data_IF_257321634964
#
_entry.id   IF_257321634964
#
_cell.length_a   1.000
_cell.length_b   1.000
_cell.length_c   1.000
_cell.angle_alpha   90.00
_cell.angle_beta   90.00
_cell.angle_gamma   90.00
#
_symmetry.space_group_name_H-M   'P 1'
#
loop_
_entity.id
_entity.type
_entity.pdbx_description
1 polymer ?
#
# COMPACT_ATOMS: atom_id res chain seq x y z
N UNK A 1 -35.92 81.19 1.25
CA UNK A 1 -34.90 81.06 0.33
C UNK A 1 -34.07 80.78 0.89
N UNK A 2 -32.49 80.19 0.86
CA UNK A 2 -33.09 78.73 0.33
C UNK A 2 -32.37 77.78 0.75
N UNK A 3 -32.66 76.50 0.88
CA UNK A 3 -32.28 75.26 1.57
C UNK A 3 -31.14 74.92 0.06
N UNK A 4 -29.70 74.47 0.83
CA UNK A 4 -28.88 73.73 0.00
C UNK A 4 -28.05 73.34 0.38
N UNK A 5 -29.18 71.84 0.43
CA UNK A 5 -28.11 70.22 0.48
C UNK A 5 -26.90 69.98 1.51
N UNK A 6 -27.43 69.23 2.23
CA UNK A 6 -26.54 68.21 2.91
C UNK A 6 -26.80 66.84 2.16
N UNK A 7 -25.15 66.80 1.84
CA UNK A 7 -24.49 64.84 1.33
C UNK A 7 -23.50 64.85 2.15
N UNK A 8 -23.96 64.58 3.27
CA UNK A 8 -23.11 63.43 4.03
C UNK A 8 -22.81 62.39 3.18
N UNK A 9 -21.47 62.00 2.61
CA UNK A 9 -21.16 61.09 1.73
C UNK A 9 -20.57 60.56 3.13
N UNK A 10 -21.49 58.91 3.39
CA UNK A 10 -21.28 57.68 4.19
C UNK A 10 -20.28 56.96 3.83
N UNK A 11 -18.97 57.04 3.28
CA UNK A 11 -17.74 56.47 3.03
C UNK A 11 -18.30 55.17 4.19
N UNK A 12 -18.78 53.98 3.49
CA UNK A 12 -18.55 52.70 4.40
C UNK A 12 -17.38 51.96 3.48
N UNK A 13 -16.28 52.11 4.75
CA UNK A 13 -15.10 50.94 4.77
C UNK A 13 -15.54 49.75 4.91
N UNK A 14 -15.39 48.87 4.16
CA UNK A 14 -16.00 47.51 4.15
C UNK A 14 -14.40 47.23 4.39
N UNK A 15 -13.89 46.97 5.95
CA UNK A 15 -12.84 46.03 6.56
C UNK A 15 -13.46 45.17 6.11
N UNK A 16 -12.38 44.56 5.02
CA UNK A 16 -12.23 43.04 4.67
C UNK A 16 -11.45 42.69 5.66
N UNK A 17 -12.00 41.99 7.33
CA UNK A 17 -10.60 41.44 7.93
C UNK A 17 -10.76 40.05 7.23
N UNK A 18 -9.27 40.05 6.76
CA UNK A 18 -8.58 38.54 6.28
C UNK A 18 -8.71 38.21 7.70
N UNK A 19 -9.65 37.55 8.17
CA UNK A 19 -9.11 36.22 9.08
C UNK A 19 -8.05 35.71 8.53
N UNK A 20 -7.05 35.49 8.88
CA UNK A 20 -6.57 34.11 8.80
C UNK A 20 -6.87 33.19 9.67
N UNK A 21 -7.54 32.17 9.05
CA UNK A 21 -8.25 30.57 9.92
C UNK A 21 -6.73 30.08 10.15
N UNK A 22 -5.93 30.55 11.51
CA UNK A 22 -4.99 29.95 11.97
C UNK A 22 -5.31 28.30 12.54
N UNK A 23 -4.98 27.31 12.18
CA UNK A 23 -4.91 26.69 12.39
C UNK A 23 -4.90 25.94 13.76
N UNK A 24 -5.77 25.49 14.34
CA UNK A 24 -5.60 25.05 15.64
C UNK A 24 -4.91 23.97 16.01
N UNK A 25 -3.50 24.30 16.52
CA UNK A 25 -2.10 23.22 16.72
C UNK A 25 -2.78 23.07 18.54
N UNK A 26 -2.40 21.66 18.40
CA UNK A 26 -2.24 21.08 19.80
C UNK A 26 -1.19 21.15 19.95
N UNK A 27 -0.50 21.62 20.83
CA UNK A 27 1.07 22.05 21.29
C UNK A 27 1.61 20.70 21.89
N UNK A 28 0.97 19.43 22.50
CA UNK A 28 1.31 18.94 23.16
C UNK A 28 1.59 17.79 22.71
N UNK A 29 0.22 17.03 21.52
CA UNK A 29 0.01 16.64 20.80
C UNK A 29 0.01 17.23 18.99
N UNK A 30 1.15 17.59 18.30
CA UNK A 30 1.21 17.65 17.24
C UNK A 30 0.40 16.51 15.91
N UNK A 31 0.16 15.57 16.42
CA UNK A 31 -0.62 14.71 15.27
C UNK A 31 -2.14 14.59 15.38
N UNK A 32 -2.48 15.47 16.70
CA UNK A 32 -3.98 15.67 16.72
C UNK A 32 -4.25 17.16 15.44
N UNK A 33 -5.37 16.81 14.80
CA UNK A 33 -6.00 17.84 13.78
C UNK A 33 -6.02 17.13 12.39
N UNK A 34 -6.41 17.69 11.41
CA UNK A 34 -7.00 17.28 10.20
C UNK A 34 -5.68 17.14 9.28
N UNK A 35 -5.36 15.99 7.76
CA UNK A 35 -4.63 15.84 7.37
C UNK A 35 -4.98 15.43 6.11
N UNK A 36 -4.27 16.17 5.12
CA UNK A 36 -4.96 15.94 3.50
C UNK A 36 -3.99 15.96 2.51
N UNK A 37 -4.26 15.63 1.62
CA UNK A 37 -3.74 16.05 0.06
C UNK A 37 -2.21 15.09 -0.14
N UNK A 38 -2.53 14.12 0.79
CA UNK A 38 -1.37 13.42 0.54
C UNK A 38 -0.81 12.81 -0.60
N UNK A 39 0.81 12.66 -0.44
CA UNK A 39 1.98 12.62 -1.48
C UNK A 39 2.22 11.41 -1.12
N UNK A 40 2.49 10.53 -2.44
CA UNK A 40 3.07 8.95 -1.98
C UNK A 40 3.94 8.85 -3.04
N UNK A 41 5.30 8.95 -1.94
CA UNK A 41 6.45 8.48 -2.42
C UNK A 41 7.08 7.23 -1.88
N UNK A 42 7.03 5.85 -3.11
CA UNK A 42 7.31 4.60 -2.69
C UNK A 42 7.14 3.90 -1.20
N UNK A 43 7.80 4.15 -0.35
CA UNK A 43 7.37 3.54 0.84
C UNK A 43 6.43 4.61 2.11
N UNK A 44 6.52 6.13 1.67
CA UNK A 44 5.84 7.19 2.21
C UNK A 44 5.03 7.70 1.93
N UNK A 45 3.98 8.00 2.69
CA UNK A 45 3.12 8.98 2.56
C UNK A 45 2.83 10.24 3.61
N UNK A 46 2.88 11.53 2.31
CA UNK A 46 3.25 12.98 3.02
C UNK A 46 1.55 13.93 3.21
N UNK A 47 1.14 13.91 4.36
CA UNK A 47 0.01 14.99 4.08
C UNK A 47 0.84 16.17 4.36
N UNK A 48 -0.11 17.22 4.26
CA UNK A 48 -0.30 18.37 5.20
C UNK A 48 -1.41 18.56 5.89
N UNK A 49 -1.50 19.65 6.89
CA UNK A 49 -2.24 19.95 8.07
C UNK A 49 -3.29 20.64 7.13
N UNK A 50 -4.63 20.67 7.40
CA UNK A 50 -5.52 21.40 7.09
C UNK A 50 -6.77 22.11 8.36
N UNK A 51 -7.82 22.92 8.12
CA UNK A 51 -8.62 23.24 8.87
C UNK A 51 -9.99 22.11 9.28
N UNK A 52 -9.91 21.50 7.60
CA UNK A 52 -11.37 20.61 7.84
C UNK A 52 -10.76 19.88 6.54
N UNK A 53 -11.42 18.43 7.04
CA UNK A 53 -11.30 17.32 5.16
C UNK A 53 -11.77 18.09 4.39
N UNK A 54 -11.39 17.90 3.09
CA UNK A 54 -11.98 17.78 2.06
C UNK A 54 -13.02 17.42 1.52
N UNK A 55 -13.94 18.18 0.33
CA UNK A 55 -15.41 17.58 -0.13
C UNK A 55 -14.68 16.53 -1.36
N UNK A 56 -13.98 16.71 -1.84
CA UNK A 56 -13.41 16.01 -3.31
C UNK A 56 -11.72 15.33 -3.12
N UNK A 57 -11.07 15.00 -1.92
CA UNK A 57 -10.28 14.03 -1.63
C UNK A 57 -10.18 13.36 -0.41
N UNK A 58 -8.78 12.81 -0.09
CA UNK A 58 -8.45 12.10 0.92
C UNK A 58 -7.96 12.69 2.32
N UNK A 59 -8.22 12.18 2.85
CA UNK A 59 -7.32 12.92 4.29
C UNK A 59 -8.28 12.17 5.34
N UNK A 60 -7.53 12.28 7.25
CA UNK A 60 -7.58 11.83 8.17
C UNK A 60 -7.58 13.45 9.14
N UNK A 61 -8.92 13.06 10.58
CA UNK A 61 -8.71 13.67 11.15
C UNK A 61 -8.43 12.82 12.57
N UNK A 62 -7.33 13.22 13.44
CA UNK A 62 -7.50 12.74 14.86
C UNK A 62 -8.00 13.82 15.76
N UNK A 63 -8.44 13.07 17.10
CA UNK A 63 -9.10 14.24 17.98
C UNK A 63 -8.63 13.56 18.96
N UNK A 64 -9.20 14.04 20.55
CA UNK A 64 -8.42 14.17 21.56
C UNK A 64 -8.56 12.92 22.07
N UNK A 65 -9.66 12.12 21.96
CA UNK A 65 -10.45 11.15 22.40
C UNK A 65 -10.10 9.76 21.67
N UNK A 66 -9.50 9.95 21.18
CA UNK A 66 -9.12 8.68 20.44
C UNK A 66 -9.65 8.44 19.16
N UNK A 67 -10.83 9.21 18.59
CA UNK A 67 -11.25 9.47 17.46
C UNK A 67 -10.55 9.52 16.12
N UNK A 68 -10.75 8.91 15.13
CA UNK A 68 -10.76 9.18 13.92
C UNK A 68 -11.70 9.26 12.66
N UNK A 69 -11.61 10.32 12.14
CA UNK A 69 -12.35 10.45 10.53
C UNK A 69 -11.64 10.60 9.20
N UNK A 70 -11.78 9.70 8.88
CA UNK A 70 -11.11 9.09 7.11
C UNK A 70 -11.98 9.58 5.93
N UNK A 71 -11.82 10.26 5.54
CA UNK A 71 -12.50 11.11 4.59
C UNK A 71 -12.33 10.06 2.91
N UNK A 72 -13.03 9.42 2.38
CA UNK A 72 -12.39 8.47 1.16
C UNK A 72 -13.18 8.59 0.23
N UNK A 73 -13.23 8.16 -1.48
CA UNK A 73 -13.97 7.42 -1.91
C UNK A 73 -13.82 5.88 -2.40
N UNK A 74 -13.59 5.76 -1.07
CA UNK A 74 -13.50 3.55 -1.04
C UNK A 74 -12.49 3.21 -2.01
N UNK A 75 -12.27 2.16 -2.38
CA UNK A 75 -11.94 1.03 -3.08
C UNK A 75 -12.19 0.89 -4.49
N UNK A 76 -11.81 1.41 -5.55
CA UNK A 76 -12.44 1.10 -7.25
C UNK A 76 -13.29 2.06 -7.59
N UNK A 77 -13.67 3.27 -7.14
CA UNK A 77 -14.47 3.72 -8.11
C UNK A 77 -14.70 4.52 -10.03
N UNK A 78 -14.96 3.69 -10.75
CA UNK A 78 -15.30 5.03 -12.09
C UNK A 78 -16.03 6.26 -11.73
N UNK A 79 -15.09 7.60 -11.98
CA UNK A 79 -15.70 9.03 -12.20
C UNK A 79 -17.33 9.12 -12.75
N UNK A 80 -17.65 10.12 -12.29
CA UNK A 80 -17.26 11.06 -10.98
C UNK A 80 -17.32 10.38 -9.91
N UNK A 81 -16.49 10.44 -8.78
CA UNK A 81 -15.72 9.65 -7.88
C UNK A 81 -16.40 10.74 -6.64
N UNK A 82 -17.75 9.55 -5.62
CA UNK A 82 -17.95 9.99 -5.03
C UNK A 82 -17.43 9.56 -3.24
N UNK A 83 -16.94 11.21 -2.39
CA UNK A 83 -16.13 10.87 -1.05
C UNK A 83 -17.44 10.81 -0.04
N UNK A 84 -17.02 9.64 1.26
CA UNK A 84 -17.87 9.82 1.90
C UNK A 84 -16.68 9.67 3.50
N UNK A 85 -17.38 9.92 4.66
CA UNK A 85 -16.63 9.96 5.54
C UNK A 85 -16.71 8.16 6.23
N UNK A 86 -15.58 8.15 7.28
CA UNK A 86 -15.28 6.59 7.69
C UNK A 86 -15.41 6.84 9.09
N UNK A 87 -15.82 6.51 10.22
CA UNK A 87 -15.54 6.95 11.82
C UNK A 87 -14.92 5.53 11.64
N UNK A 88 -13.71 5.68 12.77
CA UNK A 88 -12.73 4.79 13.49
C UNK A 88 -12.13 5.58 14.66
N UNK A 89 -10.97 5.11 15.26
CA UNK A 89 -10.29 5.17 16.19
C UNK A 89 -8.86 4.92 15.89
N UNK A 90 -7.81 5.72 16.79
CA UNK A 90 -6.34 5.57 16.62
C UNK A 90 -5.77 5.35 18.37
N UNK A 91 -4.79 4.61 18.29
CA UNK A 91 -3.73 5.04 19.44
C UNK A 91 -2.83 4.74 18.91
N UNK A 92 -2.39 5.97 19.95
CA UNK A 92 -0.36 6.20 19.73
C UNK A 92 0.46 5.95 20.46
N UNK A 93 1.46 5.09 19.92
CA UNK A 93 2.31 4.99 20.98
C UNK A 93 3.69 4.93 20.42
N UNK A 94 4.80 6.48 21.18
CA UNK A 94 5.44 6.52 20.53
C UNK A 94 5.61 7.10 18.80
N UNK A 95 5.75 6.59 17.81
CA UNK A 95 5.58 6.70 16.54
C UNK A 95 4.96 6.05 15.93
N UNK A 96 3.95 4.74 16.67
CA UNK A 96 3.12 4.02 15.93
C UNK A 96 1.52 4.43 16.13
N UNK A 97 1.18 4.66 15.19
CA UNK A 97 -0.38 5.04 15.04
C UNK A 97 -1.15 3.36 14.48
N UNK A 98 -2.16 3.11 15.44
CA UNK A 98 -2.28 1.75 15.55
C UNK A 98 -3.78 2.74 14.77
N UNK A 99 -4.46 2.18 13.94
CA UNK A 99 -5.73 2.77 13.13
C UNK A 99 -6.83 1.54 13.20
N UNK A 100 -7.87 1.96 13.72
CA UNK A 100 -9.39 0.90 13.39
C UNK A 100 -10.18 1.89 12.53
N UNK A 101 -10.76 0.95 11.76
CA UNK A 101 -12.28 1.55 10.81
C UNK A 101 -13.04 0.79 10.77
N UNK A 102 -14.13 1.33 10.47
CA UNK A 102 -15.44 1.05 10.33
C UNK A 102 -15.49 0.38 8.82
N UNK A 103 -14.59 0.21 8.02
CA UNK A 103 -14.39 -0.85 6.26
C UNK A 103 -13.41 -1.34 6.37
N UNK A 104 -12.86 -1.78 4.81
CA UNK A 104 -11.66 -2.41 4.79
C UNK A 104 -10.62 -1.63 4.85
N UNK A 105 -9.26 -1.73 4.67
CA UNK A 105 -8.82 -2.15 5.82
C UNK A 105 -9.25 -1.88 7.14
N UNK A 106 -9.99 -3.13 7.88
CA UNK A 106 -10.03 -2.48 9.18
C UNK A 106 -9.02 -2.02 10.61
N UNK A 107 -8.38 -2.64 10.62
CA UNK A 107 -7.14 -2.51 11.59
C UNK A 107 -6.09 -2.57 10.42
N UNK A 108 -5.47 -1.33 10.66
CA UNK A 108 -3.54 -1.22 10.18
C UNK A 108 -2.96 -0.32 11.11
N UNK A 109 -1.94 0.03 10.63
CA UNK A 109 -0.87 0.67 11.78
C UNK A 109 0.24 1.58 10.59
N UNK A 110 0.43 3.05 11.45
CA UNK A 110 1.25 3.47 10.30
C UNK A 110 2.57 4.09 11.81
N UNK A 111 3.73 4.31 10.65
CA UNK A 111 5.15 4.79 11.82
C UNK A 111 5.22 5.95 11.09
N UNK A 112 4.93 6.92 12.07
CA UNK A 112 5.64 8.49 11.90
C UNK A 112 7.17 8.45 11.56
N UNK A 113 7.55 9.20 10.41
CA UNK A 113 8.87 9.45 10.18
C UNK A 113 9.30 10.79 10.62
N UNK A 114 8.13 11.88 10.09
CA UNK A 114 8.18 13.25 10.46
C UNK A 114 7.27 13.70 10.54
N UNK A 115 6.83 14.23 12.20
CA UNK A 115 5.75 15.25 12.35
C UNK A 115 6.06 16.57 12.77
N UNK A 116 5.81 17.36 11.81
CA UNK A 116 5.62 19.26 11.96
C UNK A 116 4.41 19.95 12.37
N UNK A 117 4.02 20.89 12.57
CA UNK A 117 2.67 21.97 12.72
C UNK A 117 2.25 21.51 11.35
N UNK A 118 2.95 21.53 10.13
CA UNK A 118 2.41 21.63 8.74
C UNK A 118 2.36 20.24 8.11
N UNK A 119 2.96 19.06 8.35
CA UNK A 119 3.70 18.28 7.53
C UNK A 119 3.39 16.73 8.90
N UNK A 120 2.94 15.77 8.58
CA UNK A 120 2.99 14.42 8.45
C UNK A 120 3.37 13.65 7.58
N UNK A 121 4.53 13.10 7.87
CA UNK A 121 4.89 11.83 7.34
C UNK A 121 4.68 10.55 7.68
N UNK A 122 4.14 9.88 6.77
CA UNK A 122 4.08 8.37 7.63
C UNK A 122 4.39 7.14 6.68
N UNK A 123 4.78 5.64 7.22
CA UNK A 123 5.50 4.93 6.36
C UNK A 123 4.09 3.76 6.76
N UNK A 124 3.64 3.27 5.87
CA UNK A 124 2.91 1.83 6.56
C UNK A 124 3.86 0.71 7.27
N UNK A 125 3.54 0.51 8.43
CA UNK A 125 3.81 -0.51 9.19
C UNK A 125 3.36 -1.70 8.85
N UNK A 126 4.24 -2.96 8.45
CA UNK A 126 4.02 -4.11 8.22
C UNK A 126 4.25 -5.14 9.72
N UNK A 127 3.29 -5.96 9.53
CA UNK A 127 3.05 -6.80 10.55
C UNK A 127 4.60 -8.09 10.22
N UNK A 128 4.76 -8.87 11.05
CA UNK A 128 6.20 -9.79 10.71
C UNK A 128 5.37 -10.85 9.80
N UNK A 129 4.13 -11.41 9.36
CA UNK A 129 4.05 -11.85 8.56
C UNK A 129 4.29 -11.50 7.41
N UNK A 130 3.27 -10.17 7.02
CA UNK A 130 3.59 -9.30 5.50
C UNK A 130 4.96 -9.04 5.39
N UNK A 131 5.80 -8.97 6.62
CA UNK A 131 7.62 -9.18 5.94
C UNK A 131 8.48 -10.01 5.75
N UNK A 132 7.78 -10.97 6.46
CA UNK A 132 8.25 -12.63 5.73
C UNK A 132 7.61 -13.10 3.66
N UNK A 133 6.72 -12.51 4.05
CA UNK A 133 5.64 -12.83 2.99
C UNK A 133 6.59 -12.23 1.68
N UNK A 134 6.73 -10.86 1.98
CA UNK A 134 7.57 -9.76 1.20
C UNK A 134 9.04 -10.79 1.14
N UNK A 135 9.62 -10.89 1.69
CA UNK A 135 11.04 -12.08 1.54
C UNK A 135 10.80 -13.12 0.85
N UNK A 136 9.03 -13.95 0.44
CA UNK A 136 9.08 -14.71 -0.14
C UNK A 136 9.06 -14.35 -1.39
N UNK A 137 8.46 -13.14 -1.83
CA UNK A 137 7.89 -12.70 -3.33
C UNK A 137 9.43 -11.75 -3.38
N UNK A 138 10.17 -11.17 -3.18
CA UNK A 138 11.79 -11.29 -3.72
C UNK A 138 12.59 -12.75 -3.96
N UNK A 139 12.51 -13.73 -3.47
CA UNK A 139 13.13 -14.67 -3.53
C UNK A 139 12.66 -15.17 -4.81
N UNK A 140 10.97 -15.07 -4.89
CA UNK A 140 10.57 -15.52 -6.42
C UNK A 140 10.73 -14.80 -7.42
N UNK A 141 10.49 -13.30 -7.34
CA UNK A 141 11.21 -12.56 -8.08
C UNK A 141 12.41 -12.55 -9.09
N UNK A 142 13.81 -12.92 -8.04
CA UNK A 142 15.01 -13.16 -8.71
C UNK A 142 14.51 -14.64 -9.29
N UNK A 143 13.60 -15.84 -8.88
CA UNK A 143 13.60 -17.15 -9.82
C UNK A 143 13.07 -16.34 -10.97
N UNK A 144 12.02 -15.77 -11.19
CA UNK A 144 11.17 -15.74 -12.48
C UNK A 144 12.25 -14.84 -13.38
N UNK A 145 13.12 -13.56 -12.61
CA UNK A 145 14.22 -13.24 -13.45
C UNK A 145 14.68 -13.66 -14.57
N UNK A 146 15.62 -14.69 -13.61
CA UNK A 146 16.11 -15.92 -14.12
C UNK A 146 15.50 -16.86 -15.30
N UNK A 147 14.68 -17.05 -15.05
CA UNK A 147 13.81 -18.30 -16.03
C UNK A 147 13.49 -17.13 -17.11
N UNK A 148 13.64 -15.91 -17.18
CA UNK A 148 12.96 -15.25 -18.43
C UNK A 148 14.20 -14.44 -19.20
N UNK A 149 15.13 -15.18 -18.48
CA UNK A 149 16.62 -14.13 -18.42
C UNK A 149 16.94 -14.29 -20.18
N UNK A 150 16.48 -15.49 -20.97
CA UNK A 150 17.06 -15.98 -22.03
C UNK A 150 15.25 -16.29 -22.91
N UNK A 151 15.39 -15.65 -24.48
CA UNK A 151 14.83 -16.20 -25.07
C UNK A 151 14.31 -17.41 -25.40
N UNK A 152 13.01 -18.02 -26.08
CA UNK A 152 13.12 -19.38 -25.94
C UNK A 152 12.45 -19.14 -27.81
N UNK A 153 13.92 -19.71 -28.10
CA UNK A 153 13.55 -19.99 -29.28
C UNK A 153 13.50 -21.40 -29.90
N UNK A 154 14.36 -22.74 -29.12
CA UNK A 154 13.95 -23.89 -29.45
C UNK A 154 14.03 -24.61 -28.05
N UNK A 155 12.90 -25.20 -27.75
CA UNK A 155 12.14 -25.95 -26.75
C UNK A 155 13.02 -26.78 -25.96
N UNK A 156 14.13 -27.86 -27.07
CA UNK A 156 15.33 -28.34 -26.32
C UNK A 156 15.98 -28.02 -25.51
N UNK A 157 16.24 -26.94 -25.31
CA UNK A 157 17.23 -26.08 -24.48
C UNK A 157 16.52 -25.29 -23.21
N UNK A 158 15.45 -26.56 -23.08
CA UNK A 158 14.26 -25.52 -22.08
C UNK A 158 14.29 -27.02 -21.48
N UNK A 159 14.22 -26.89 -20.00
CA UNK A 159 13.37 -27.79 -18.99
C UNK A 159 12.92 -27.04 -18.09
N UNK A 160 11.74 -27.45 -17.51
CA UNK A 160 11.07 -27.30 -16.27
C UNK A 160 11.22 -28.10 -15.03
N UNK A 161 10.79 -27.96 -13.49
CA UNK A 161 10.84 -28.11 -12.61
C UNK A 161 10.05 -27.50 -11.41
N UNK A 162 9.55 -28.53 -10.54
CA UNK A 162 8.37 -27.53 -9.46
C UNK A 162 9.54 -26.45 -8.59
N UNK A 163 8.53 -25.64 -8.29
CA UNK A 163 8.67 -24.37 -7.07
C UNK A 163 7.87 -24.43 -5.89
N UNK A 164 8.19 -24.52 -4.86
CA UNK A 164 7.25 -24.10 -3.71
C UNK A 164 6.66 -24.72 -2.98
N UNK A 165 6.48 -24.57 -2.10
CA UNK A 165 5.48 -25.78 -1.26
C UNK A 165 4.15 -25.44 -0.63
N UNK A 166 3.10 -26.07 -0.97
CA UNK A 166 1.73 -25.67 -1.00
C UNK A 166 1.61 -25.92 0.59
N UNK A 167 1.09 -25.85 1.87
CA UNK A 167 0.86 -25.65 3.46
C UNK A 167 0.42 -27.10 3.38
N UNK A 168 -0.28 -28.06 2.49
CA UNK A 168 -0.95 -29.60 2.82
C UNK A 168 -0.24 -30.56 2.15
N UNK A 169 1.33 -29.70 1.06
CA UNK A 169 2.23 -30.89 0.91
C UNK A 169 2.00 -30.37 -0.99
N UNK A 170 2.76 -30.78 -1.06
CA UNK A 170 3.43 -30.75 -2.97
C UNK A 170 3.70 -29.25 -3.01
N UNK A 171 4.22 -28.99 -4.98
CA UNK A 171 4.73 -28.18 -5.00
C UNK A 171 3.87 -27.05 -5.16
N UNK A 172 4.14 -25.82 -5.25
CA UNK A 172 2.92 -24.78 -5.77
C UNK A 172 2.82 -24.48 -7.04
N UNK A 173 3.87 -24.64 -8.04
CA UNK A 173 4.06 -24.85 -9.12
C UNK A 173 4.81 -25.58 -10.00
N UNK A 174 5.33 -25.11 -11.24
CA UNK A 174 6.15 -25.75 -12.18
C UNK A 174 6.93 -24.33 -12.84
N UNK A 175 7.88 -24.47 -12.71
CA UNK A 175 8.74 -23.36 -13.33
C UNK A 175 9.45 -23.70 -15.07
N UNK A 176 9.90 -23.31 -16.04
CA UNK A 176 10.61 -23.61 -17.13
C UNK A 176 11.72 -22.38 -17.05
N UNK A 177 13.02 -23.15 -17.37
CA UNK A 177 14.08 -22.53 -17.64
C UNK A 177 15.42 -22.75 -18.63
N UNK A 178 15.94 -22.59 -18.77
CA UNK A 178 16.85 -22.14 -20.31
C UNK A 178 17.69 -23.59 -19.45
N UNK A 179 18.07 -24.45 -20.11
CA UNK A 179 19.71 -25.38 -20.15
C UNK A 179 20.76 -24.13 -20.34
N UNK A 180 20.62 -23.04 -20.77
CA UNK A 180 21.71 -22.24 -20.98
C UNK A 180 22.25 -21.05 -19.84
N UNK A 181 21.43 -21.32 -18.82
CA UNK A 181 21.47 -20.02 -17.65
C UNK A 181 22.68 -21.30 -16.56
N UNK A 182 23.22 -20.40 -15.49
CA UNK A 182 23.89 -21.30 -14.38
C UNK A 182 22.52 -22.30 -13.55
N UNK A 183 22.61 -23.45 -14.31
CA UNK A 183 21.27 -24.18 -13.47
C UNK A 183 21.38 -24.82 -12.16
N UNK A 184 22.72 -24.55 -12.39
CA UNK A 184 22.95 -25.20 -10.63
C UNK A 184 22.76 -23.88 -9.17
N UNK A 185 22.36 -22.98 -9.87
CA UNK A 185 22.58 -21.70 -9.14
C UNK A 185 21.36 -21.13 -8.82
N UNK A 186 20.55 -21.80 -10.45
CA UNK A 186 18.92 -21.35 -10.67
C UNK A 186 18.15 -22.67 -9.84
N UNK A 187 18.81 -23.37 -10.01
CA UNK A 187 18.04 -24.38 -8.96
C UNK A 187 18.25 -24.35 -7.20
N UNK A 188 19.58 -24.01 -7.19
CA UNK A 188 19.58 -23.62 -5.45
C UNK A 188 18.77 -22.98 -5.28
N UNK A 189 18.68 -21.64 -6.10
CA UNK A 189 17.49 -20.47 -5.52
C UNK A 189 16.07 -21.14 -5.48
N UNK A 190 15.38 -21.92 -6.24
CA UNK A 190 14.27 -22.86 -6.25
C UNK A 190 14.17 -23.60 -4.95
N UNK A 191 15.46 -24.04 -4.47
CA UNK A 191 15.59 -25.27 -3.35
C UNK A 191 15.43 -24.00 -1.74
N UNK A 192 15.93 -22.81 -1.82
CA UNK A 192 15.76 -21.77 -0.67
C UNK A 192 14.18 -21.64 -1.10
N UNK A 193 13.85 -21.06 -1.84
CA UNK A 193 12.27 -20.26 -1.94
C UNK A 193 11.62 -21.67 -1.32
N UNK A 194 11.33 -22.72 -1.81
CA UNK A 194 10.56 -24.10 -1.77
C UNK A 194 10.91 -24.53 0.32
N UNK A 195 12.03 -23.81 0.60
CA UNK A 195 12.05 -24.30 1.99
C UNK A 195 11.48 -23.11 2.81
N UNK A 196 11.67 -21.78 2.49
CA UNK A 196 11.05 -20.74 2.88
C UNK A 196 9.75 -20.55 3.42
N UNK A 197 9.25 -20.60 1.80
CA UNK A 197 7.35 -20.63 1.73
C UNK A 197 7.33 -21.87 2.85
N UNK A 198 7.75 -23.06 2.76
CA UNK A 198 7.48 -24.06 3.52
C UNK A 198 7.46 -24.17 5.26
N UNK A 199 8.58 -22.99 5.39
CA UNK A 199 8.40 -22.56 6.86
C UNK A 199 7.22 -21.46 7.21
N UNK A 200 7.82 -20.73 6.37
CA UNK A 200 6.12 -19.54 6.28
C UNK A 200 5.20 -19.92 6.54
N UNK A 201 4.44 -20.98 5.56
CA UNK A 201 3.30 -21.88 5.85
C UNK A 201 3.15 -22.31 7.03
N UNK A 202 3.73 -23.40 7.96
CA UNK A 202 4.02 -23.75 8.81
C UNK A 202 4.04 -22.49 10.09
N UNK A 203 4.84 -21.74 10.09
CA UNK A 203 4.81 -20.71 11.03
C UNK A 203 3.49 -19.98 11.29
N UNK A 204 2.99 -19.28 10.33
CA UNK A 204 1.72 -19.12 9.96
C UNK A 204 0.35 -19.13 10.09
N UNK A 205 0.39 -20.78 9.92
CA UNK A 205 -0.97 -21.54 9.98
C UNK A 205 -1.65 -21.93 9.02
N UNK A 206 -0.82 -21.12 7.42
CA UNK A 206 -1.24 -21.15 5.98
C UNK A 206 -2.27 -22.12 5.94
N UNK A 207 -3.44 -21.82 5.62
CA UNK A 207 -4.04 -23.08 4.79
C UNK A 207 -4.48 -23.01 3.15
N UNK A 208 -4.54 -24.19 2.39
CA UNK A 208 -4.69 -24.34 0.91
C UNK A 208 -5.59 -25.12 0.94
N UNK A 209 -6.16 -25.11 -0.49
CA UNK A 209 -7.19 -25.87 -0.87
C UNK A 209 -6.90 -27.34 -1.34
N UNK A 210 -5.82 -27.80 -0.54
CA UNK A 210 -5.29 -29.46 -0.96
C UNK A 210 -5.20 -29.94 -2.18
N UNK A 211 -5.30 -28.87 -3.65
CA UNK A 211 -5.12 -29.31 -4.69
C UNK A 211 -4.05 -29.53 -5.11
N UNK A 212 -4.12 -30.74 -5.97
CA UNK A 212 -2.97 -31.23 -6.56
C UNK A 212 -2.45 -30.82 -7.97
N UNK A 213 -1.34 -30.28 -7.62
CA UNK A 213 -0.20 -29.67 -9.32
C UNK A 213 -0.22 -30.52 -10.05
N UNK A 214 -0.81 -30.73 -11.37
CA UNK A 214 -0.11 -31.74 -12.10
C UNK A 214 0.98 -31.17 -12.43
N UNK A 215 1.77 -32.16 -13.40
CA UNK A 215 3.54 -31.98 -13.71
C UNK A 215 3.48 -31.73 -15.36
N UNK A 216 3.78 -30.82 -15.67
CA UNK A 216 3.49 -30.76 -17.15
C UNK A 216 4.65 -31.75 -17.96
N UNK A 217 4.16 -32.28 -18.81
CA UNK A 217 4.72 -32.94 -20.17
C UNK A 217 5.43 -32.62 -20.74
N UNK A 218 5.88 -30.98 -21.03
CA UNK A 218 6.83 -31.02 -21.76
C UNK A 218 6.62 -28.90 -21.95
N UNK A 219 7.93 -28.33 -22.12
CA UNK A 219 8.28 -26.94 -22.52
C UNK A 219 7.70 -27.07 -23.90
N UNK A 220 7.02 -26.25 -24.66
CA UNK A 220 7.30 -25.18 -25.94
C UNK A 220 7.75 -23.70 -25.95
N UNK A 221 8.07 -23.53 -27.09
CA UNK A 221 8.48 -22.11 -27.33
C UNK A 221 7.19 -21.03 -28.13
N UNK A 222 6.40 -20.17 -27.60
CA UNK A 222 5.18 -19.84 -28.19
C UNK A 222 5.46 -18.37 -28.00
N UNK A 223 5.64 -17.12 -28.77
CA UNK A 223 6.52 -15.72 -28.84
C UNK A 223 7.21 -15.53 -28.28
N UNK A 224 8.37 -16.22 -28.48
CA UNK A 224 9.70 -16.54 -27.77
C UNK A 224 9.74 -16.23 -26.12
N UNK A 225 8.72 -16.68 -25.23
CA UNK A 225 8.62 -17.07 -24.40
C UNK A 225 8.56 -18.84 -24.30
N UNK A 226 8.97 -19.46 -23.22
CA UNK A 226 8.74 -20.64 -22.89
C UNK A 226 7.74 -21.09 -21.91
N UNK A 227 6.33 -21.92 -22.53
CA UNK A 227 5.17 -22.69 -22.20
C UNK A 227 5.26 -24.00 -21.78
N UNK A 228 4.64 -24.13 -20.37
CA UNK A 228 4.40 -25.22 -19.98
C UNK A 228 3.38 -26.15 -20.67
N UNK A 229 3.18 -27.32 -21.26
CA UNK A 229 2.18 -28.16 -21.41
C UNK A 229 1.95 -29.26 -20.31
N UNK A 230 0.64 -29.37 -20.41
CA UNK A 230 0.23 -30.30 -19.31
C UNK A 230 -0.73 -31.27 -20.43
#
# INVERSE_FOLDING_TARGET
MNLKNLFLLLVVTVLFSCEKNDVAIDADNLLLGTWVNPVYNDETTTFKRANALPNDGYGLSFTENGNLVERTSGWCGTPPLSYFNIEGSFELDNTLVRISTQNYPTDYAWRIISLTENELVVKRELTAQEIEHRNLMDLFNEIQEWSYSVSCSNASNWLFTAYGAKACGGAQGYIAYSSRIDTSSFLNKIATYTQAEKEFNVKWGIISDCSITKAPISVVCQNGYPTLKY
#
